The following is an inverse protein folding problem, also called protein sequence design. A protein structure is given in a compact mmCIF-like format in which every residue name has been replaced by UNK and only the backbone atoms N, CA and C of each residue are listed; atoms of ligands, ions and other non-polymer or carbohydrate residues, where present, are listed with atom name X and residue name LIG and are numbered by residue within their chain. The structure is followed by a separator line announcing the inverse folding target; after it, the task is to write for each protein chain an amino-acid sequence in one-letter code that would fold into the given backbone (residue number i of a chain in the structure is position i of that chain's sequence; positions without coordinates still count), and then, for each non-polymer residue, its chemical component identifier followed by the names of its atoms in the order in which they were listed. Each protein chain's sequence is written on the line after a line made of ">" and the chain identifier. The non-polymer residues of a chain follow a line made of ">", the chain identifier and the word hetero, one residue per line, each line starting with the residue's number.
data_IF_256877459694
#
_entry.id   IF_256877459694
#
_cell.length_a   1.000
_cell.length_b   1.000
_cell.length_c   1.000
_cell.angle_alpha   90.00
_cell.angle_beta   90.00
_cell.angle_gamma   90.00
#
_symmetry.space_group_name_H-M   'P 1'
#
loop_
_entity.id
_entity.type
_entity.pdbx_description
1 polymer ?
#
# COMPACT_ATOMS: atom_id res chain seq x y z
N UNK A 1 62.21 52.22 -30.13
CA UNK A 1 61.40 51.38 -31.55
C UNK A 1 59.92 51.07 -31.19
N UNK A 2 59.42 52.62 -31.30
CA UNK A 2 58.75 53.19 -32.73
C UNK A 2 57.92 52.21 -33.54
N UNK A 3 56.41 52.71 -33.43
CA UNK A 3 55.86 52.82 -34.03
C UNK A 3 54.97 51.04 -34.36
N UNK A 4 53.46 51.04 -34.63
CA UNK A 4 52.63 51.37 -35.38
C UNK A 4 51.53 49.87 -34.42
N UNK A 5 50.19 50.42 -34.51
CA UNK A 5 49.19 51.34 -34.92
C UNK A 5 48.07 51.29 -34.19
N UNK A 6 47.19 52.21 -34.04
CA UNK A 6 46.46 52.98 -34.67
C UNK A 6 44.85 52.80 -34.23
N UNK A 7 43.70 52.64 -33.48
CA UNK A 7 42.80 52.62 -34.56
C UNK A 7 41.80 51.85 -33.80
N UNK A 8 40.90 52.90 -33.01
CA UNK A 8 39.77 53.81 -33.05
C UNK A 8 38.64 53.59 -31.42
N UNK A 9 38.72 54.76 -31.02
CA UNK A 9 38.22 55.86 -31.12
C UNK A 9 36.70 55.95 -30.82
N UNK A 10 36.01 56.67 -30.17
CA UNK A 10 34.23 57.37 -29.68
C UNK A 10 33.42 56.45 -30.11
N UNK A 11 32.25 56.02 -29.11
CA UNK A 11 31.71 57.23 -28.79
C UNK A 11 30.65 57.05 -27.55
N UNK A 12 30.47 57.89 -26.88
CA UNK A 12 29.14 57.70 -25.59
C UNK A 12 28.24 58.56 -26.24
N UNK A 13 27.35 58.10 -26.58
CA UNK A 13 25.82 59.16 -26.37
C UNK A 13 24.22 58.02 -25.94
N UNK A 14 23.97 57.84 -25.47
CA UNK A 14 22.47 58.22 -24.87
C UNK A 14 21.32 57.60 -26.24
N UNK A 15 20.46 57.56 -26.37
CA UNK A 15 19.39 57.40 -27.26
C UNK A 15 18.41 56.60 -26.45
N UNK A 16 17.15 57.64 -25.33
CA UNK A 16 16.36 57.31 -24.76
C UNK A 16 15.10 57.04 -26.29
N UNK A 17 14.25 55.68 -26.15
CA UNK A 17 13.18 55.38 -26.76
C UNK A 17 12.92 54.38 -27.12
N UNK A 18 12.59 53.42 -26.01
CA UNK A 18 10.67 53.89 -26.61
C UNK A 18 10.01 52.65 -26.99
N UNK A 19 9.77 51.61 -26.95
CA UNK A 19 8.91 50.45 -27.01
C UNK A 19 8.21 49.71 -26.20
N UNK A 20 7.35 50.35 -26.05
CA UNK A 20 6.14 49.46 -25.14
C UNK A 20 5.88 48.14 -26.06
N UNK A 21 6.24 46.62 -25.10
CA UNK A 21 5.70 45.29 -25.98
C UNK A 21 4.57 44.99 -24.73
N UNK A 22 3.65 45.31 -24.23
CA UNK A 22 2.98 44.99 -23.32
C UNK A 22 2.57 43.46 -23.23
N UNK A 23 3.59 43.01 -23.94
CA UNK A 23 3.24 41.12 -24.11
C UNK A 23 2.69 41.06 -22.50
N UNK A 24 2.11 40.63 -22.20
CA UNK A 24 1.08 39.83 -21.29
C UNK A 24 1.71 38.45 -21.36
N UNK A 25 3.05 38.00 -20.97
CA UNK A 25 3.01 36.39 -20.85
C UNK A 25 2.22 36.20 -19.35
N UNK A 26 0.81 36.01 -20.23
CA UNK A 26 0.33 34.75 -19.22
C UNK A 26 1.49 33.65 -19.11
N UNK A 27 1.86 33.73 -18.10
CA UNK A 27 2.32 32.49 -17.20
C UNK A 27 1.14 31.84 -17.33
N UNK A 28 1.37 30.79 -18.10
CA UNK A 28 0.33 29.35 -18.17
C UNK A 28 1.25 28.67 -16.95
N UNK A 29 0.40 29.01 -15.87
CA UNK A 29 0.48 28.13 -14.55
C UNK A 29 0.44 27.01 -15.30
N UNK A 30 1.85 26.34 -15.57
CA UNK A 30 1.71 24.36 -15.20
C UNK A 30 1.21 24.36 -13.80
N UNK A 31 0.01 23.86 -14.17
CA UNK A 31 -0.31 23.88 -12.65
C UNK A 31 0.35 22.03 -12.83
N UNK A 32 1.47 21.81 -11.78
CA UNK A 32 2.20 20.98 -11.91
C UNK A 32 0.61 19.76 -10.92
N UNK A 33 0.33 18.68 -11.73
CA UNK A 33 -0.65 17.50 -11.10
C UNK A 33 -0.29 17.53 -9.97
N UNK A 34 -0.73 17.79 -8.69
CA UNK A 34 -0.92 17.77 -6.99
C UNK A 34 -0.89 16.10 -7.14
N UNK A 35 -0.16 15.40 -6.56
CA UNK A 35 -0.06 13.85 -6.24
C UNK A 35 0.43 13.39 -4.77
N UNK A 36 -0.63 12.66 -4.44
CA UNK A 36 -0.63 12.12 -3.10
C UNK A 36 -0.43 10.76 -3.17
N UNK A 37 0.70 11.01 -2.26
CA UNK A 37 1.52 9.45 -2.24
C UNK A 37 0.69 8.87 -0.91
N UNK A 38 0.40 7.24 -1.39
CA UNK A 38 -0.48 6.21 -0.83
C UNK A 38 0.62 5.48 -0.28
N UNK A 39 0.78 4.89 1.32
CA UNK A 39 1.42 4.04 1.43
C UNK A 39 0.13 2.60 2.02
N UNK A 40 0.33 2.11 1.43
CA UNK A 40 -1.06 1.04 1.24
C UNK A 40 -0.37 -0.52 1.57
N UNK A 41 -1.34 -1.42 2.32
CA UNK A 41 -1.12 -3.14 2.75
C UNK A 41 -1.13 -3.49 1.39
N UNK A 42 -0.22 -4.73 0.61
CA UNK A 42 -0.28 -5.27 -0.22
C UNK A 42 -1.70 -5.97 -0.81
N UNK A 43 -2.38 -6.41 0.46
CA UNK A 43 -3.54 -6.81 0.34
C UNK A 43 -4.93 -6.15 -0.52
N UNK A 44 -4.45 -4.93 -0.10
CA UNK A 44 -5.66 -3.86 -0.41
C UNK A 44 -5.56 -3.36 -2.24
N UNK A 45 -4.72 -4.20 -2.97
CA UNK A 45 -3.70 -3.48 -4.04
C UNK A 45 -5.43 -3.54 -5.14
N UNK A 46 -6.22 -4.97 -5.25
CA UNK A 46 -7.02 -4.37 -6.34
C UNK A 46 -7.77 -3.85 -5.92
N UNK A 47 -8.54 -3.73 -4.97
CA UNK A 47 -9.87 -2.92 -4.30
C UNK A 47 -9.29 -1.19 -4.28
N UNK A 48 -8.17 -0.88 -3.71
CA UNK A 48 -7.95 0.57 -3.63
C UNK A 48 -7.65 1.28 -5.30
N UNK A 49 -6.84 0.19 -6.28
CA UNK A 49 -6.72 0.53 -7.67
C UNK A 49 -8.04 0.77 -8.40
N UNK A 50 -9.00 0.05 -8.08
CA UNK A 50 -10.46 0.17 -8.90
C UNK A 50 -11.05 1.75 -8.30
N UNK A 51 -10.94 1.85 -6.74
CA UNK A 51 -11.00 3.48 -6.17
C UNK A 51 -10.13 4.40 -6.85
N UNK A 52 -9.11 3.81 -6.81
CA UNK A 52 -8.07 5.37 -7.54
C UNK A 52 -8.71 5.61 -9.04
N UNK A 53 -9.04 4.97 -9.78
CA UNK A 53 -9.72 4.59 -10.65
C UNK A 53 -11.24 5.40 -11.05
N UNK A 54 -11.77 5.14 -10.10
CA UNK A 54 -12.72 5.98 -9.50
C UNK A 54 -12.82 7.24 -9.50
N UNK A 55 -12.12 7.69 -8.41
CA UNK A 55 -11.17 8.91 -8.08
C UNK A 55 -10.70 10.26 -8.99
N UNK A 56 -10.01 9.30 -10.09
CA UNK A 56 -9.40 10.03 -11.31
C UNK A 56 -10.73 10.60 -11.92
N UNK A 57 -12.01 10.09 -11.92
CA UNK A 57 -13.08 10.60 -12.93
C UNK A 57 -13.74 11.89 -12.29
N UNK A 58 -13.05 12.02 -11.53
CA UNK A 58 -13.76 13.40 -10.78
C UNK A 58 -12.54 14.00 -10.56
N UNK A 59 -11.54 13.70 -10.26
CA UNK A 59 -10.40 14.83 -9.55
C UNK A 59 -9.07 14.68 -10.93
N UNK A 60 -8.48 16.03 -10.43
CA UNK A 60 -7.03 15.90 -11.81
C UNK A 60 -5.90 15.51 -11.06
N UNK A 61 -6.12 15.02 -9.61
CA UNK A 61 -4.87 14.62 -8.39
C UNK A 61 -4.46 13.43 -8.99
N UNK A 62 -3.32 13.29 -8.74
CA UNK A 62 -2.69 11.91 -9.23
C UNK A 62 -2.22 11.15 -7.91
N UNK A 63 -3.15 10.11 -7.71
CA UNK A 63 -2.91 8.90 -6.74
C UNK A 63 -1.77 8.09 -7.10
N UNK A 64 -0.38 7.86 -6.23
CA UNK A 64 0.74 7.13 -6.25
C UNK A 64 0.64 6.22 -5.35
N UNK A 65 0.59 4.86 -5.53
CA UNK A 65 0.86 4.38 -4.06
C UNK A 65 1.60 3.16 -4.28
N UNK A 66 2.60 3.17 -3.05
CA UNK A 66 3.79 2.47 -2.53
C UNK A 66 2.95 1.22 -1.87
N UNK A 67 2.67 0.09 -2.26
CA UNK A 67 1.97 -1.05 -2.08
C UNK A 67 3.15 -1.75 -1.37
N UNK A 68 2.62 -2.55 -0.06
CA UNK A 68 4.20 -3.61 0.45
C UNK A 68 3.80 -4.04 1.99
N UNK A 69 4.03 -4.93 3.14
CA UNK A 69 4.00 -5.61 4.32
C UNK A 69 3.69 -4.15 5.07
N UNK A 70 2.98 -4.14 6.20
CA UNK A 70 2.66 -2.93 6.84
C UNK A 70 3.76 -2.57 7.35
N UNK A 71 4.17 -3.63 8.25
CA UNK A 71 5.35 -3.24 9.04
C UNK A 71 6.77 -2.66 8.42
N UNK A 72 7.37 -3.09 6.96
CA UNK A 72 8.01 -2.46 6.14
C UNK A 72 7.71 -1.04 5.57
N UNK A 73 6.21 -0.37 5.15
CA UNK A 73 5.69 0.53 5.12
C UNK A 73 5.76 1.24 6.04
N UNK A 74 5.53 1.11 7.49
CA UNK A 74 5.67 2.21 8.82
C UNK A 74 7.57 2.13 8.80
N UNK A 75 7.80 1.37 9.10
CA UNK A 75 9.42 1.67 8.86
C UNK A 75 9.81 2.60 7.62
N UNK A 76 9.99 2.65 6.45
CA UNK A 76 9.60 3.66 5.48
C UNK A 76 9.02 4.95 5.97
N UNK A 77 8.33 4.95 6.78
CA UNK A 77 7.34 6.42 7.02
C UNK A 77 8.14 6.57 8.16
N UNK A 78 8.53 6.32 9.18
CA UNK A 78 9.54 6.52 10.68
C UNK A 78 10.66 6.93 9.76
N UNK A 79 11.50 6.75 8.97
CA UNK A 79 12.58 7.03 8.56
C UNK A 79 12.57 7.80 7.43
N UNK A 80 11.09 8.68 7.63
CA UNK A 80 10.54 9.74 6.62
C UNK A 80 10.35 9.84 4.81
N UNK A 81 10.04 8.74 4.43
CA UNK A 81 9.40 8.78 3.70
C UNK A 81 8.04 9.82 2.72
N UNK A 82 8.20 10.67 2.05
CA UNK A 82 7.19 11.28 2.03
C UNK A 82 6.02 10.72 1.57
N UNK A 83 5.26 10.74 2.66
CA UNK A 83 3.55 9.55 2.50
C UNK A 83 2.82 10.89 3.05
N UNK A 84 1.53 10.81 2.40
CA UNK A 84 0.64 11.37 2.60
C UNK A 84 -0.82 10.49 3.15
N UNK A 85 -0.97 9.35 3.01
CA UNK A 85 -2.03 8.53 3.28
C UNK A 85 -1.11 7.47 3.70
N UNK A 86 -1.85 6.86 5.06
CA UNK A 86 -1.01 5.69 5.36
C UNK A 86 -2.27 4.26 5.57
N UNK A 87 -2.39 3.34 4.90
CA UNK A 87 -3.42 2.03 5.09
C UNK A 87 -2.83 1.03 5.73
N UNK A 88 -2.41 0.77 6.83
CA UNK A 88 -2.34 -0.61 7.38
C UNK A 88 -3.56 -1.52 7.33
N UNK A 89 -2.74 -2.80 7.15
CA UNK A 89 -3.08 -4.28 7.42
C UNK A 89 -3.01 -4.55 9.15
N UNK A 90 -2.74 -3.29 10.28
CA UNK A 90 -2.24 -3.90 11.41
C UNK A 90 -2.12 -2.69 12.37
N UNK A 91 -2.91 -3.05 13.32
CA UNK A 91 -3.44 -1.39 13.81
C UNK A 91 -1.89 -1.45 14.86
N UNK A 92 -1.18 -2.48 15.04
CA UNK A 92 0.33 -2.07 16.02
C UNK A 92 0.67 -1.54 14.94
N UNK A 93 1.63 -1.82 13.60
CA UNK A 93 1.85 -1.58 12.74
C UNK A 93 1.64 0.34 12.82
N UNK A 94 0.23 0.83 11.95
CA UNK A 94 0.06 1.94 12.09
C UNK A 94 0.14 2.71 13.88
N UNK A 95 -0.40 2.35 15.04
CA UNK A 95 -0.31 2.98 16.22
C UNK A 95 1.33 3.24 16.68
N UNK A 96 2.36 3.23 15.58
CA UNK A 96 3.85 2.83 15.82
C UNK A 96 3.47 4.38 14.91
N UNK A 97 3.46 4.79 13.76
CA UNK A 97 3.63 6.11 13.26
C UNK A 97 2.28 6.57 14.09
N UNK A 98 1.37 6.44 14.44
CA UNK A 98 0.45 7.75 15.17
C UNK A 98 0.95 8.19 16.59
N UNK A 99 2.26 6.77 16.99
CA UNK A 99 2.90 7.32 18.29
C UNK A 99 3.56 8.75 17.96
N UNK A 100 4.49 8.76 17.00
CA UNK A 100 4.78 9.72 16.46
C UNK A 100 4.77 10.83 16.61
N UNK A 101 3.38 11.08 16.15
CA UNK A 101 2.58 12.33 15.94
C UNK A 101 2.48 12.64 14.51
N UNK A 102 2.18 11.88 14.08
CA UNK A 102 2.70 12.00 12.10
C UNK A 102 1.18 11.60 11.56
N UNK A 103 -0.17 11.22 11.96
CA UNK A 103 -1.09 10.77 12.03
C UNK A 103 -1.81 11.81 11.90
N UNK A 104 -2.66 12.74 11.30
CA UNK A 104 -3.60 13.64 11.58
C UNK A 104 -5.14 13.38 11.59
N UNK A 105 -5.76 12.40 10.68
CA UNK A 105 -7.28 11.86 10.97
C UNK A 105 -6.65 10.75 10.47
N UNK A 106 -7.74 10.06 11.73
CA UNK A 106 -7.38 8.25 11.35
C UNK A 106 -8.97 7.80 11.57
N UNK A 107 -9.06 6.35 11.32
CA UNK A 107 -9.99 5.84 11.86
C UNK A 107 -9.87 4.48 11.39
N UNK A 108 -10.36 3.19 12.17
CA UNK A 108 -10.57 1.65 11.68
C UNK A 108 -11.46 2.11 10.15
N UNK A 109 -10.81 0.99 9.57
CA UNK A 109 -11.68 1.43 8.23
C UNK A 109 -12.31 0.16 7.51
N UNK A 110 -11.66 -1.41 7.41
CA UNK A 110 -12.09 -2.20 7.15
C UNK A 110 -11.42 -3.30 7.84
N UNK A 111 -12.55 -4.53 7.55
CA UNK A 111 -11.59 -5.57 8.26
C UNK A 111 -11.74 -6.90 7.40
N UNK A 112 -11.22 -8.07 7.69
CA UNK A 112 -10.71 -9.06 7.16
C UNK A 112 -10.98 -10.83 8.08
N UNK A 113 -10.17 -11.37 6.79
CA UNK A 113 -10.60 -12.71 7.80
C UNK A 113 -8.77 -13.44 7.24
N UNK A 114 -8.50 -14.24 7.75
CA UNK A 114 -7.03 -15.59 7.72
C UNK A 114 -7.96 -16.63 7.25
N UNK A 115 -7.21 -16.83 6.02
CA UNK A 115 -7.41 -17.80 5.43
C UNK A 115 -6.37 -19.16 4.88
N UNK A 116 -6.52 -20.41 4.85
CA UNK A 116 -5.67 -21.24 4.27
C UNK A 116 -6.01 -21.30 3.12
N UNK A 117 -5.22 -21.40 2.03
CA UNK A 117 -5.70 -21.04 0.63
C UNK A 117 -4.15 -22.74 -0.05
N UNK A 118 -4.97 -23.45 -0.69
CA UNK A 118 -3.45 -24.10 -1.44
C UNK A 118 -3.58 -24.06 -3.27
N UNK A 119 -2.59 -24.64 -4.04
CA UNK A 119 -2.99 -24.23 -5.17
C UNK A 119 -3.90 -25.79 -6.05
N UNK A 120 -5.43 -24.79 -7.07
CA UNK A 120 -5.96 -25.75 -7.99
C UNK A 120 -5.40 -27.01 -7.81
N UNK A 121 -4.88 -27.55 -7.82
CA UNK A 121 -4.53 -29.16 -8.22
C UNK A 121 -3.34 -29.75 -6.41
N UNK A 122 -3.36 -28.64 -5.51
CA UNK A 122 -3.31 -29.37 -4.46
C UNK A 122 -4.03 -30.24 -3.61
N UNK A 123 -3.57 -30.93 -2.81
CA UNK A 123 -3.97 -32.18 -2.01
C UNK A 123 -4.88 -31.94 -0.43
N UNK A 124 -3.96 -30.56 -0.41
CA UNK A 124 -4.19 -30.12 1.26
C UNK A 124 -5.53 -29.35 1.48
N UNK A 125 -6.74 -30.06 2.24
CA UNK A 125 -7.93 -30.07 2.78
C UNK A 125 -8.33 -29.47 3.66
N UNK A 126 -7.85 -28.95 4.87
CA UNK A 126 -7.73 -28.26 5.92
C UNK A 126 -5.97 -28.39 6.58
N UNK A 127 -6.41 -27.06 7.61
CA UNK A 127 -5.33 -26.76 8.89
C UNK A 127 -4.60 -28.00 9.38
N UNK A 128 -5.14 -29.53 9.25
CA UNK A 128 -4.84 -30.36 10.00
C UNK A 128 -4.01 -31.57 9.30
N UNK A 129 -3.88 -31.39 7.80
CA UNK A 129 -3.13 -31.68 7.23
C UNK A 129 -1.31 -30.93 6.64
N UNK A 130 -2.03 -30.10 7.34
CA UNK A 130 0.05 -29.21 7.59
C UNK A 130 0.93 -30.09 8.25
N UNK A 131 0.51 -30.91 8.58
CA UNK A 131 1.58 -31.84 9.56
C UNK A 131 2.40 -32.57 8.65
N UNK A 132 1.14 -32.79 7.44
CA UNK A 132 2.19 -34.12 6.36
C UNK A 132 2.23 -33.27 5.05
N UNK A 133 2.66 -31.69 5.07
CA UNK A 133 2.86 -31.24 3.54
C UNK A 133 4.62 -31.04 3.72
N UNK A 134 5.38 -30.61 3.15
CA UNK A 134 6.76 -29.77 2.93
C UNK A 134 7.21 -28.69 3.43
N UNK A 135 6.05 -27.91 2.47
CA UNK A 135 6.19 -26.40 2.64
C UNK A 135 5.48 -25.32 2.77
N UNK A 136 5.01 -24.65 3.79
CA UNK A 136 3.74 -23.73 3.65
C UNK A 136 4.67 -22.10 3.76
N UNK A 137 3.72 -21.21 3.34
CA UNK A 137 4.38 -19.99 2.78
C UNK A 137 3.46 -18.62 3.39
N UNK A 138 3.78 -18.47 4.47
CA UNK A 138 3.51 -16.92 5.38
C UNK A 138 4.62 -15.72 5.10
N UNK A 139 4.01 -15.30 5.51
CA UNK A 139 4.55 -13.79 5.65
C UNK A 139 5.42 -13.51 6.37
N UNK A 140 6.89 -12.73 6.36
CA UNK A 140 7.73 -12.43 6.93
C UNK A 140 6.91 -12.36 8.82
N UNK A 141 7.12 -12.89 9.57
CA UNK A 141 6.67 -12.76 10.96
C UNK A 141 6.82 -11.37 11.88
N UNK A 142 7.86 -11.01 11.45
CA UNK A 142 8.23 -9.50 12.29
C UNK A 142 7.65 -8.27 11.48
N UNK A 143 7.48 -8.58 10.04
CA UNK A 143 7.09 -7.06 9.37
C UNK A 143 5.87 -7.30 8.57
N UNK A 144 5.39 -8.20 8.69
CA UNK A 144 3.98 -8.76 7.61
C UNK A 144 2.74 -9.08 8.33
N UNK A 145 2.09 -7.90 8.94
CA UNK A 145 0.30 -8.37 9.63
C UNK A 145 0.36 -9.67 9.46
N UNK A 146 0.09 -10.42 7.67
CA UNK A 146 -0.38 -11.70 7.84
C UNK A 146 -0.08 -12.82 8.42
N UNK A 147 1.53 -12.43 8.27
CA UNK A 147 2.50 -13.54 8.91
C UNK A 147 2.51 -13.52 10.61
N UNK A 148 2.46 -12.19 10.92
CA UNK A 148 1.95 -12.31 12.24
C UNK A 148 0.48 -12.79 12.90
N UNK A 149 -0.50 -12.64 12.20
CA UNK A 149 -1.79 -13.40 12.54
C UNK A 149 -1.89 -14.67 12.38
N UNK A 150 -1.25 -15.09 11.06
CA UNK A 150 -0.80 -17.19 10.92
C UNK A 150 0.28 -17.36 12.29
N UNK A 151 1.10 -16.79 12.62
CA UNK A 151 2.10 -17.40 13.83
C UNK A 151 1.16 -16.55 14.48
N UNK A 152 0.20 -15.89 15.34
CA UNK A 152 -0.67 -15.86 16.62
C UNK A 152 -1.55 -17.33 16.31
N UNK A 153 -2.26 -17.32 14.93
CA UNK A 153 -3.43 -18.46 14.85
C UNK A 153 -2.72 -19.95 15.31
N UNK A 154 -1.62 -20.71 14.16
CA UNK A 154 -1.03 -21.46 14.80
C UNK A 154 -0.34 -21.61 15.81
N UNK A 155 0.00 -20.52 16.39
CA UNK A 155 0.43 -20.73 18.07
C UNK A 155 -1.03 -20.91 18.68
N UNK A 156 -2.13 -20.38 19.03
CA UNK A 156 -3.43 -20.59 19.76
C UNK A 156 -3.60 -21.81 19.18
N UNK A 157 -3.37 -22.68 18.06
CA UNK A 157 -3.64 -23.95 17.64
C UNK A 157 -2.96 -24.75 18.33
N UNK A 158 -1.39 -24.60 19.14
CA UNK A 158 -0.39 -25.20 19.46
C UNK A 158 0.38 -25.82 17.87
N UNK A 159 0.25 -25.48 16.61
CA UNK A 159 0.77 -26.10 15.72
C UNK A 159 2.41 -24.86 15.18
N UNK A 160 1.94 -23.71 15.84
CA UNK A 160 3.40 -23.10 15.46
C UNK A 160 5.04 -24.10 15.25
N UNK A 161 5.36 -24.20 16.77
CA UNK A 161 6.76 -25.12 16.89
C UNK A 161 6.58 -26.24 16.40
N UNK A 162 5.64 -26.89 16.03
CA UNK A 162 5.39 -28.41 14.89
C UNK A 162 5.95 -28.11 13.41
N UNK A 163 5.34 -26.71 12.72
CA UNK A 163 5.26 -26.89 11.25
C UNK A 163 6.57 -25.30 11.39
N UNK A 164 7.17 -24.92 12.42
CA UNK A 164 8.18 -24.03 12.53
C UNK A 164 9.57 -24.42 10.95
N UNK A 165 9.57 -25.61 11.38
CA UNK A 165 10.45 -25.61 9.88
C UNK A 165 10.32 -26.18 8.54
N UNK A 166 8.88 -25.93 7.98
CA UNK A 166 8.06 -26.04 6.94
C UNK A 166 7.88 -24.75 6.48
N UNK A 167 7.83 -23.44 7.22
CA UNK A 167 7.53 -22.48 6.72
C UNK A 167 8.54 -21.70 6.35
N UNK A 168 7.97 -20.89 4.80
CA UNK A 168 8.82 -19.98 4.31
C UNK A 168 8.13 -18.66 4.35
N UNK A 169 8.83 -17.89 4.71
CA UNK A 169 8.22 -16.21 4.81
C UNK A 169 8.61 -15.67 3.76
N UNK A 170 7.62 -14.94 3.14
CA UNK A 170 7.84 -14.02 2.18
C UNK A 170 7.54 -12.34 2.29
N UNK A 171 7.65 -11.72 1.71
CA UNK A 171 8.47 -10.33 1.66
C UNK A 171 6.34 -9.48 1.86
N UNK A 172 5.81 -10.16 1.70
CA UNK A 172 4.35 -9.19 2.08
C UNK A 172 3.20 -10.63 1.47
N UNK A 173 1.69 -10.69 2.17
CA UNK A 173 0.85 -11.46 2.00
C UNK A 173 0.83 -11.90 0.22
N UNK A 174 1.11 -10.60 -0.64
CA UNK A 174 1.00 -11.11 -1.99
C UNK A 174 2.43 -11.92 -2.71
N UNK A 175 3.22 -11.95 -2.04
CA UNK A 175 4.11 -13.04 -2.22
C UNK A 175 3.70 -14.29 -1.76
N UNK A 176 2.98 -14.26 -0.46
CA UNK A 176 2.60 -15.77 -0.45
C UNK A 176 1.49 -16.32 -1.44
N UNK A 177 0.41 -15.12 -1.86
CA UNK A 177 -0.23 -15.96 -2.69
C UNK A 177 0.38 -16.12 -3.83
N UNK A 178 1.22 -15.49 -4.37
CA UNK A 178 2.22 -15.95 -6.05
C UNK A 178 2.31 -17.05 -5.98
N UNK A 179 3.64 -17.55 -4.15
CA UNK A 179 3.97 -18.57 -4.33
C UNK A 179 2.72 -20.36 -4.50
N UNK A 180 1.88 -19.58 -3.34
CA UNK A 180 0.70 -20.64 -3.76
C UNK A 180 0.16 -20.99 -4.68
N UNK A 181 -0.08 -19.64 -5.99
CA UNK A 181 -1.01 -20.15 -7.31
C UNK A 181 0.10 -20.40 -7.91
N UNK A 182 1.39 -20.39 -7.85
CA UNK A 182 2.36 -21.02 -8.51
C UNK A 182 2.98 -22.38 -8.90
N UNK A 183 2.42 -22.71 -7.67
CA UNK A 183 3.23 -24.26 -6.59
C UNK A 183 4.04 -24.51 -6.02
N UNK A 184 5.09 -23.19 -6.08
CA UNK A 184 6.23 -23.51 -5.31
C UNK A 184 6.21 -23.79 -3.83
N UNK A 185 4.94 -23.98 -3.57
CA UNK A 185 4.74 -24.52 -1.80
C UNK A 185 3.16 -25.17 -2.42
N UNK A 186 3.06 -26.14 -0.70
CA UNK A 186 1.77 -26.64 -0.81
C UNK A 186 0.48 -25.86 -0.42
N UNK A 187 1.32 -25.52 0.82
CA UNK A 187 0.05 -24.61 1.23
C UNK A 187 0.66 -22.47 1.50
N UNK A 188 -0.23 -21.70 1.78
CA UNK A 188 -0.07 -20.71 2.20
C UNK A 188 -1.61 -19.74 3.19
N UNK A 189 -0.89 -19.25 4.16
CA UNK A 189 -1.91 -18.14 4.64
C UNK A 189 -1.72 -16.58 4.29
N UNK A 190 -3.03 -16.60 3.77
CA UNK A 190 -3.14 -15.48 3.19
C UNK A 190 -4.44 -14.52 3.74
N UNK A 191 -5.14 -13.01 3.56
CA UNK A 191 -6.49 -12.91 3.86
C UNK A 191 -7.42 -13.54 2.53
N UNK A 192 -8.78 -13.65 2.92
CA UNK A 192 -9.99 -13.87 2.13
C UNK A 192 -9.47 -13.11 1.06
N UNK A 193 -9.68 -11.78 0.87
CA UNK A 193 -9.14 -11.12 -0.17
C UNK A 193 -8.34 -11.13 -1.17
N UNK A 194 -7.15 -12.05 -0.72
CA UNK A 194 -6.60 -11.83 -1.37
C UNK A 194 -6.45 -13.19 -2.45
N UNK A 195 -7.05 -14.38 -2.05
CA UNK A 195 -7.41 -15.89 -2.54
C UNK A 195 -8.71 -15.12 -3.06
N UNK A 196 -9.60 -14.50 -2.87
CA UNK A 196 -10.58 -14.30 -3.99
C UNK A 196 -9.93 -13.38 -5.12
N UNK A 197 -8.81 -12.94 -5.83
CA UNK A 197 -8.04 -12.48 -6.82
C UNK A 197 -7.62 -13.48 -7.55
N UNK A 198 -7.24 -14.74 -7.22
CA UNK A 198 -6.60 -15.59 -8.24
C UNK A 198 -7.60 -17.50 -7.49
N UNK A 199 -9.16 -16.94 -7.79
CA UNK A 199 -9.79 -18.13 -7.69
C UNK A 199 -9.47 -19.50 -8.46
N UNK A 200 -9.10 -19.32 -10.07
CA UNK A 200 -8.36 -20.07 -11.26
C UNK A 200 -7.67 -20.71 -10.79
N UNK A 201 -6.93 -19.82 -9.33
CA UNK A 201 -5.19 -20.77 -9.25
C UNK A 201 -5.39 -21.47 -8.08
N UNK A 202 -6.02 -20.74 -7.19
CA UNK A 202 -5.49 -20.89 -5.50
C UNK A 202 -7.28 -21.19 -5.10
N UNK A 203 -7.46 -22.61 -4.05
CA UNK A 203 -8.65 -22.67 -3.31
C UNK A 203 -8.40 -22.30 -1.77
N UNK A 204 -9.45 -22.01 -1.19
CA UNK A 204 -9.51 -21.12 0.64
C UNK A 204 -10.22 -22.96 0.42
N UNK A 205 -9.09 -23.48 1.71
CA UNK A 205 -9.44 -24.82 1.98
C UNK A 205 -9.90 -24.80 3.39
N UNK A 206 -9.36 -23.85 4.47
CA UNK A 206 -9.89 -23.43 5.89
C UNK A 206 -9.60 -21.78 6.24
N UNK A 207 -10.55 -21.48 7.41
CA UNK A 207 -10.67 -20.00 7.91
C UNK A 207 -9.98 -20.43 9.34
N UNK A 208 -9.21 -19.50 9.16
CA UNK A 208 -9.06 -19.66 10.93
C UNK A 208 -10.03 -18.98 11.88
N UNK A 209 -10.06 -19.32 13.06
CA UNK A 209 -11.18 -18.98 13.78
C UNK A 209 -10.85 -17.48 14.58
N UNK A 210 -12.07 -16.79 14.47
CA UNK A 210 -11.75 -15.52 15.24
C UNK A 210 -10.48 -15.29 16.32
N UNK A 211 -11.18 -16.41 17.14
CA UNK A 211 -10.14 -16.80 18.78
C UNK A 211 -8.40 -17.01 18.04
N UNK A 212 -8.11 -17.41 17.39
CA UNK A 212 -7.21 -17.68 17.14
C UNK A 212 -6.03 -17.18 17.23
N UNK A 213 -6.42 -15.52 16.46
CA UNK A 213 -5.54 -14.22 16.14
C UNK A 213 -6.47 -13.02 16.88
N UNK A 214 -5.84 -12.01 16.72
CA UNK A 214 -6.62 -11.04 16.90
C UNK A 214 -7.49 -10.58 15.99
N UNK A 215 -8.35 -9.36 16.36
CA UNK A 215 -9.18 -8.86 14.83
C UNK A 215 -8.20 -8.45 13.60
N UNK A 216 -8.31 -8.42 12.20
CA UNK A 216 -7.43 -8.28 11.59
C UNK A 216 -8.24 -6.44 10.63
N UNK A 217 -7.93 -5.34 11.44
CA UNK A 217 -8.54 -4.43 11.37
C UNK A 217 -7.68 -3.60 10.52
N UNK A 218 -8.12 -3.09 9.28
CA UNK A 218 -7.28 -1.87 8.39
C UNK A 218 -7.10 -0.69 9.01
N UNK A 219 -6.54 -0.05 9.68
CA UNK A 219 -6.59 1.15 9.74
C UNK A 219 -6.40 2.38 9.05
N UNK A 220 -7.11 3.81 8.44
CA UNK A 220 -6.69 4.42 7.81
C UNK A 220 -6.51 5.81 8.44
N UNK A 221 -5.29 6.32 7.54
CA UNK A 221 -5.07 7.86 8.60
C UNK A 221 -4.09 8.75 7.12
N UNK A 222 -4.47 10.00 7.18
CA UNK A 222 -3.45 10.69 6.90
C UNK A 222 -2.30 11.28 7.30
N UNK A 223 -1.34 11.57 6.63
CA UNK A 223 0.07 11.64 7.11
C UNK A 223 0.26 13.41 6.52
N UNK A 224 -0.50 13.97 5.71
CA UNK A 224 -0.54 15.48 5.57
C UNK A 224 -1.73 15.77 5.60
N UNK A 225 -1.97 17.48 6.16
CA UNK A 225 -2.73 18.10 6.33
C UNK A 225 -3.38 18.83 4.92
N UNK A 226 -2.90 18.49 3.74
CA UNK A 226 -3.05 19.15 2.55
C UNK A 226 -4.50 19.03 2.08
N UNK A 227 -5.28 19.89 1.49
CA UNK A 227 -6.99 19.90 1.35
C UNK A 227 -7.04 18.81 0.14
N UNK A 228 -6.63 18.79 -0.44
CA UNK A 228 -6.41 17.46 -1.34
C UNK A 228 -6.49 15.70 -0.87
N UNK A 229 -5.79 15.63 0.09
CA UNK A 229 -5.46 14.59 0.89
C UNK A 229 -6.79 14.86 1.89
N UNK A 230 -6.92 15.63 2.30
CA UNK A 230 -8.13 15.38 2.92
C UNK A 230 -9.79 15.32 2.07
N UNK A 231 -9.57 15.93 0.62
CA UNK A 231 -10.78 15.44 -0.02
C UNK A 231 -10.33 13.79 -0.57
N UNK A 232 -9.10 13.75 -0.54
CA UNK A 232 -9.74 12.02 -0.97
C UNK A 232 -9.40 11.09 0.60
N UNK A 233 -9.46 11.65 1.15
CA UNK A 233 -9.74 10.87 2.31
C UNK A 233 -11.10 10.82 2.50
N UNK A 234 -11.57 12.08 2.55
CA UNK A 234 -13.24 12.17 2.67
C UNK A 234 -13.88 11.23 1.40
N UNK A 235 -13.04 10.98 0.41
CA UNK A 235 -13.70 10.03 -0.89
C UNK A 235 -13.66 8.62 -0.50
N UNK A 236 -12.68 8.07 0.16
CA UNK A 236 -12.55 7.09 0.51
C UNK A 236 -13.46 6.40 1.38
N UNK A 237 -14.10 7.15 2.16
CA UNK A 237 -15.15 7.20 3.32
C UNK A 237 -16.81 6.84 2.63
N UNK A 238 -16.52 8.16 1.39
CA UNK A 238 -17.33 7.30 0.30
C UNK A 238 -18.36 5.88 0.49
N UNK A 239 -19.63 5.94 1.04
CA UNK A 239 -20.44 5.24 0.62
C UNK A 239 -19.94 4.01 -0.69
N UNK A 240 -20.07 4.61 -1.83
CA UNK A 240 -19.77 4.15 -3.34
C UNK A 240 -18.44 3.53 -3.22
N UNK A 241 -17.32 3.85 -2.53
CA UNK A 241 -16.08 3.42 -2.14
C UNK A 241 -15.96 1.84 -1.37
N UNK A 242 -17.01 2.07 -0.16
CA UNK A 242 -16.84 1.14 0.46
C UNK A 242 -17.50 0.33 0.06
N UNK A 243 -18.59 0.45 -1.23
CA UNK A 243 -19.15 -0.67 -1.80
C UNK A 243 -18.32 -1.99 -2.31
N UNK A 244 -17.30 -0.82 -2.53
CA UNK A 244 -15.96 -1.21 -4.07
C UNK A 244 -15.26 -2.04 -3.37
N UNK A 245 -14.81 -1.67 -1.65
CA UNK A 245 -13.64 -2.75 -0.79
C UNK A 245 -15.35 -4.31 0.07
N UNK A 246 -16.49 -3.84 -0.09
CA UNK A 246 -16.99 -5.06 0.45
C UNK A 246 -17.33 -6.21 -1.00
N UNK A 247 -17.27 -5.51 -2.55
CA UNK A 247 -17.13 -6.36 -3.54
C UNK A 247 -15.66 -6.95 -3.74
N UNK A 248 -14.48 -6.55 -3.06
CA UNK A 248 -13.34 -7.20 -3.08
C UNK A 248 -13.43 -8.13 -1.68
N UNK A 249 -14.33 -8.17 -0.98
CA UNK A 249 -14.62 -8.93 -0.15
C UNK A 249 -14.15 -8.54 1.34
N UNK A 250 -13.73 -6.91 1.64
CA UNK A 250 -13.39 -7.08 3.10
C UNK A 250 -15.07 -5.76 3.42
N UNK A 251 -15.07 -6.45 4.82
CA UNK A 251 -16.00 -5.63 5.77
C UNK A 251 -15.56 -4.52 6.36
N UNK A 252 -16.59 -4.07 6.50
CA UNK A 252 -16.99 -2.50 6.70
C UNK A 252 -17.36 -2.24 8.44
N UNK A 253 -16.63 -0.93 8.48
CA UNK A 253 -17.06 -0.55 9.97
C UNK A 253 -18.19 0.75 10.21
#
# INVERSE_FOLDING_TARGET
>A
MKRILFLISLIFVLVLTACSNDSKQESKKETKAETITVSAAASLQDALNEVIEEYNKESDVKIDVNYGGSGALREQILKGAPVDLFISASQDDFKQVDDEGLIFEKKDYLENKLVLIRPEDGTVNSIDDLKYVSQIAIGEVETVPAGKYAKEAFTSLNLFDELESKFIYASDVRAVLTYVAQGEVDAGVVYETDAETEKDKVDIVDEFGSDTHKPIIYPIGTLSESESVKEFYDFLNSDAVLDIFKKYGFTVE
#
